data_IF_100861828486
#
_entry.id   IF_100861828486
#
_cell.length_a   1.000
_cell.length_b   1.000
_cell.length_c   1.000
_cell.angle_alpha   90.00
_cell.angle_beta   90.00
_cell.angle_gamma   90.00
#
_symmetry.space_group_name_H-M   'P 1'
#
loop_
_entity.id
_entity.type
_entity.pdbx_description
1 polymer ?
#
# COMPACT_ATOMS: atom_id res chain seq x y z
N UNK A 1 14.12 -17.43 7.50
CA UNK A 1 13.29 -16.71 6.05
C UNK A 1 11.79 -16.05 6.87
N UNK A 2 11.69 -14.60 6.81
CA UNK A 2 10.94 -14.08 7.37
C UNK A 2 9.23 -14.34 6.47
N UNK A 3 8.16 -15.06 7.25
CA UNK A 3 7.16 -15.64 6.54
C UNK A 3 6.19 -14.39 6.17
N UNK A 4 5.48 -14.61 5.14
CA UNK A 4 4.53 -13.33 4.27
C UNK A 4 3.06 -14.05 4.26
N UNK A 5 2.38 -13.13 4.58
CA UNK A 5 0.84 -13.72 4.13
C UNK A 5 0.51 -12.78 3.00
N UNK A 6 -0.17 -12.54 1.83
CA UNK A 6 -0.82 -12.17 0.89
C UNK A 6 -2.16 -11.56 1.17
N UNK A 7 -2.38 -10.05 1.68
CA UNK A 7 -3.37 -9.37 1.99
C UNK A 7 -4.25 -8.88 1.19
N UNK A 8 -3.49 -8.64 0.32
CA UNK A 8 -4.44 -7.90 -1.04
C UNK A 8 -3.58 -7.87 -2.71
N UNK A 9 -3.87 -8.25 -3.24
CA UNK A 9 -3.10 -8.42 -4.59
C UNK A 9 -4.08 -7.29 -5.85
N UNK A 10 -3.80 -6.61 -6.69
CA UNK A 10 -4.09 -6.38 -7.82
C UNK A 10 -2.94 -5.80 -8.80
N UNK A 11 -3.90 -6.81 -9.91
CA UNK A 11 -3.37 -7.01 -11.27
C UNK A 11 -3.23 -6.28 -11.83
N UNK A 12 -2.87 -5.88 -13.84
CA UNK A 12 -2.70 -4.97 -14.22
C UNK A 12 -5.26 -4.56 -14.87
N UNK A 13 -5.67 -5.34 -14.05
CA UNK A 13 -7.30 -4.99 -14.30
C UNK A 13 -7.75 -3.91 -13.65
N UNK A 14 -6.72 -3.56 -12.55
CA UNK A 14 -7.25 -2.45 -11.57
C UNK A 14 -5.92 -1.72 -11.63
N UNK A 15 -7.18 -0.20 -11.02
CA UNK A 15 -6.37 1.34 -11.65
C UNK A 15 -6.13 2.01 -10.77
N UNK A 16 -5.18 2.62 -9.93
CA UNK A 16 -5.22 3.49 -9.26
C UNK A 16 -6.35 4.76 -9.45
N UNK A 17 -7.06 5.29 -9.42
CA UNK A 17 -8.12 5.78 -9.53
C UNK A 17 -7.63 7.60 -8.26
N UNK A 18 -7.65 7.32 -6.74
CA UNK A 18 -7.32 8.34 -6.09
C UNK A 18 -5.93 7.68 -5.21
N UNK A 19 -5.41 8.90 -5.47
CA UNK A 19 -4.19 8.70 -3.84
C UNK A 19 -4.23 9.96 -3.08
N UNK A 20 -4.33 9.76 -1.95
CA UNK A 20 -4.28 10.88 -0.65
C UNK A 20 -3.92 10.60 0.24
N UNK A 21 -2.72 11.65 0.48
CA UNK A 21 -1.53 11.67 1.10
C UNK A 21 -1.93 12.79 2.88
N UNK A 22 -2.13 12.01 3.79
CA UNK A 22 -2.11 12.63 5.35
C UNK A 22 -0.89 12.63 5.83
N UNK A 23 -0.52 13.67 5.76
CA UNK A 23 1.22 14.12 6.18
C UNK A 23 0.57 14.59 7.43
N UNK A 24 0.88 14.01 8.44
CA UNK A 24 1.40 15.03 10.05
C UNK A 24 2.48 15.94 10.00
N UNK A 25 2.77 16.59 10.08
CA UNK A 25 3.39 17.82 10.36
C UNK A 25 4.28 17.37 11.17
N UNK A 26 4.12 16.95 12.17
CA UNK A 26 4.36 16.90 13.41
C UNK A 26 4.85 15.18 13.42
N UNK A 27 5.04 14.36 12.42
CA UNK A 27 5.74 12.89 12.24
C UNK A 27 6.36 12.90 11.00
N UNK A 28 7.26 12.40 11.43
CA UNK A 28 7.98 11.67 9.92
C UNK A 28 7.54 10.61 9.17
N UNK A 29 6.74 9.70 9.34
CA UNK A 29 5.71 9.07 9.27
C UNK A 29 4.75 9.97 8.42
N UNK A 30 3.89 8.85 7.29
CA UNK A 30 3.13 9.13 6.50
C UNK A 30 2.32 8.66 6.50
N UNK A 31 1.12 8.67 6.36
CA UNK A 31 -0.09 7.69 6.15
C UNK A 31 -0.83 7.87 5.12
N UNK A 32 -1.12 7.15 3.91
CA UNK A 32 -1.59 7.51 2.75
C UNK A 32 -3.04 7.04 2.41
N UNK A 33 -4.07 7.15 1.52
CA UNK A 33 -4.89 5.97 1.12
C UNK A 33 -5.20 5.94 -0.61
N UNK A 34 -5.08 4.64 -0.77
CA UNK A 34 -4.72 4.76 -2.12
C UNK A 34 -6.43 3.80 -2.52
N UNK A 35 -7.08 4.37 -3.73
CA UNK A 35 -8.15 3.40 -4.30
C UNK A 35 -8.01 3.01 -5.25
N UNK A 36 -8.12 1.78 -5.35
CA UNK A 36 -7.71 0.80 -6.57
C UNK A 36 -9.51 0.48 -7.34
N UNK A 37 -9.76 0.79 -8.19
CA UNK A 37 -10.76 0.57 -9.29
C UNK A 37 -10.95 -0.59 -10.24
N UNK A 38 -11.24 -1.44 -10.90
CA UNK A 38 -11.97 -2.50 -12.17
C UNK A 38 -12.80 -2.03 -13.13
N UNK A 39 -13.26 -1.21 -12.49
CA UNK A 39 -14.69 -0.40 -13.43
C UNK A 39 -15.84 -1.40 -12.75
N UNK A 40 -16.11 -2.71 -12.35
CA UNK A 40 -17.07 -3.09 -11.46
C UNK A 40 -16.86 -2.74 -9.81
N UNK A 41 -16.01 -2.85 -9.07
CA UNK A 41 -15.78 -2.96 -7.34
C UNK A 41 -14.25 -1.44 -7.36
N UNK A 42 -14.72 -1.05 -6.60
CA UNK A 42 -13.74 -0.01 -5.99
C UNK A 42 -13.40 -0.41 -4.08
N UNK A 43 -12.04 -0.36 -4.35
CA UNK A 43 -11.29 -0.50 -3.13
C UNK A 43 -10.23 0.16 -2.55
N UNK A 44 -10.45 1.05 -1.48
CA UNK A 44 -9.75 1.73 -1.03
C UNK A 44 -8.72 1.12 0.20
N UNK A 45 -7.20 1.20 0.13
CA UNK A 45 -6.47 0.62 0.74
C UNK A 45 -6.06 2.16 1.92
N UNK A 46 -6.00 1.96 3.09
CA UNK A 46 -5.35 2.92 3.94
C UNK A 46 -4.18 2.30 4.22
N UNK A 47 -3.18 2.64 4.08
CA UNK A 47 -1.82 2.40 4.42
C UNK A 47 -0.81 3.43 5.62
N UNK A 48 -1.07 2.59 6.88
CA UNK A 48 -0.69 3.52 8.01
C UNK A 48 0.83 3.67 8.16
N UNK A 49 1.48 4.92 8.24
CA UNK A 49 3.09 5.22 8.90
C UNK A 49 3.74 4.78 7.88
N UNK A 50 3.71 4.87 6.69
CA UNK A 50 4.82 4.07 5.60
C UNK A 50 6.31 4.99 5.13
N UNK A 51 7.10 4.23 5.06
CA UNK A 51 8.76 4.53 5.64
C UNK A 51 9.18 5.16 4.42
N UNK A 52 8.50 4.81 3.36
CA UNK A 52 9.31 5.51 2.42
C UNK A 52 7.96 6.30 1.08
N UNK A 53 7.75 7.22 0.96
CA UNK A 53 6.35 7.99 0.41
C UNK A 53 6.87 8.64 -0.64
N UNK A 54 8.33 8.39 -0.96
CA UNK A 54 8.56 9.01 -2.08
C UNK A 54 7.66 8.22 -3.70
N UNK A 55 7.94 6.96 -3.19
CA UNK A 55 7.02 6.00 -4.55
C UNK A 55 5.56 5.77 -4.52
N UNK A 56 5.12 6.76 -3.48
CA UNK A 56 3.23 6.43 -3.71
C UNK A 56 2.88 7.26 -5.32
N UNK A 57 3.69 7.86 -6.01
CA UNK A 57 3.06 7.96 -7.40
C UNK A 57 2.88 6.71 -8.18
N UNK A 58 4.00 5.97 -7.94
CA UNK A 58 4.11 4.78 -8.69
C UNK A 58 2.85 3.51 -8.53
N UNK A 59 1.77 3.85 -7.54
CA UNK A 59 0.48 3.10 -7.83
C UNK A 59 -0.52 3.86 -8.54
N UNK A 60 -0.32 5.30 -9.07
CA UNK A 60 -0.92 5.84 -10.50
C UNK A 60 -0.66 4.93 -11.59
N UNK A 61 0.67 4.45 -11.93
CA UNK A 61 0.95 3.82 -13.28
C UNK A 61 1.29 2.08 -12.62
N UNK A 62 1.09 1.42 -11.76
CA UNK A 62 1.34 -0.11 -11.67
C UNK A 62 0.68 -1.14 -12.73
N UNK A 63 1.72 -2.24 -12.61
CA UNK A 63 0.93 -3.51 -13.30
C UNK A 63 0.63 -3.96 -12.33
N UNK A 64 1.55 -4.58 -11.24
CA UNK A 64 0.67 -5.13 -9.90
C UNK A 64 1.08 -3.97 -8.84
N UNK A 65 0.26 -4.83 -8.14
CA UNK A 65 0.65 -4.16 -6.29
C UNK A 65 0.37 -5.21 -5.36
N UNK A 66 0.97 -5.65 -4.80
CA UNK A 66 0.87 -7.17 -3.54
C UNK A 66 1.21 -6.39 -2.59
N UNK A 67 0.12 -6.72 -1.37
CA UNK A 67 0.00 -6.23 0.18
C UNK A 67 0.29 -7.42 0.84
N UNK A 68 1.69 -7.48 1.66
CA UNK A 68 2.21 -8.57 2.69
C UNK A 68 2.17 -8.32 4.18
N UNK A 69 1.89 -8.89 4.81
CA UNK A 69 2.07 -9.00 6.00
C UNK A 69 3.04 -9.80 5.88
N UNK A 70 4.33 -9.47 7.39
CA UNK A 70 5.62 -10.19 7.54
C UNK A 70 5.18 -10.96 8.91
N UNK A 71 4.53 -12.02 8.85
CA UNK A 71 4.46 -13.12 10.00
C UNK A 71 5.41 -13.42 11.04
N UNK A 72 5.60 -13.35 12.06
CA UNK A 72 6.42 -13.56 12.89
C UNK A 72 7.62 -12.88 13.32
N UNK A 73 7.03 -11.41 12.45
CA UNK A 73 8.11 -10.15 13.14
C UNK A 73 8.73 -9.61 14.22
N UNK A 74 9.86 -9.77 14.62
CA UNK A 74 10.06 -9.24 16.09
C UNK A 74 10.15 -7.69 16.06
N UNK A 75 9.71 -7.07 15.28
CA UNK A 75 9.34 -5.96 15.40
C UNK A 75 8.32 -5.27 15.73
N UNK A 76 7.83 -4.33 15.97
CA UNK A 76 6.53 -3.88 16.72
C UNK A 76 5.59 -3.02 14.80
N UNK A 77 6.86 -2.62 14.25
CA UNK A 77 6.37 -1.59 13.07
C UNK A 77 7.07 -2.38 11.89
N UNK A 78 6.50 -1.39 10.57
CA UNK A 78 6.75 -1.88 9.56
C UNK A 78 6.41 -3.52 9.07
N UNK A 79 5.25 -3.54 9.31
CA UNK A 79 5.33 -5.00 9.31
C UNK A 79 4.19 -5.12 8.10
N UNK A 80 3.74 -4.01 7.68
CA UNK A 80 3.24 -4.36 5.80
C UNK A 80 4.22 -4.09 4.77
N UNK A 81 4.80 -5.15 4.19
CA UNK A 81 5.15 -4.87 3.10
C UNK A 81 4.38 -4.86 1.69
N UNK A 82 4.60 -3.76 1.39
CA UNK A 82 4.05 -3.63 -0.44
C UNK A 82 4.96 -2.90 -1.78
N UNK A 83 4.51 -3.90 -2.30
CA UNK A 83 5.49 -4.65 -3.64
C UNK A 83 4.72 -3.57 -4.88
N UNK A 84 5.66 -2.40 -5.21
CA UNK A 84 4.79 -2.64 -6.45
C UNK A 84 5.47 -2.92 -8.03
N UNK A 85 5.15 -3.22 -8.92
CA UNK A 85 5.53 -3.77 -10.08
C UNK A 85 5.10 -2.88 -11.21
N UNK A 86 5.94 -1.44 -11.48
CA UNK A 86 5.62 -0.32 -12.45
C UNK A 86 6.80 -0.66 -13.80
N UNK A 87 6.68 0.38 -14.48
CA UNK A 87 8.18 0.19 -15.35
C UNK A 87 9.83 0.09 -14.54
N UNK A 88 9.85 0.17 -13.02
CA UNK A 88 10.74 -0.26 -11.81
C UNK A 88 9.71 -1.29 -10.87
N UNK A 89 10.78 -2.29 -10.23
CA UNK A 89 10.50 -2.20 -9.27
C UNK A 89 10.55 -1.65 -8.02
N UNK A 90 9.52 -0.94 -6.95
CA UNK A 90 9.77 -0.57 -6.13
C UNK A 90 8.94 -1.24 -4.85
N UNK A 91 9.44 -0.56 -3.39
CA UNK A 91 8.83 -1.61 -2.69
C UNK A 91 8.70 -0.52 -1.44
N UNK A 92 7.52 -0.31 -0.12
CA UNK A 92 7.61 0.34 0.53
C UNK A 92 7.07 -0.36 1.74
N UNK A 93 6.58 -0.16 3.48
CA UNK A 93 6.77 -0.74 4.58
C UNK A 93 6.24 0.23 5.34
N UNK A 94 4.96 -0.22 6.13
CA UNK A 94 4.02 0.22 6.90
C UNK A 94 3.48 -0.28 7.86
N UNK A 95 2.91 0.37 9.06
CA UNK A 95 2.74 -0.46 10.06
C UNK A 95 1.39 -1.10 9.85
N UNK A 96 0.44 -0.93 9.21
CA UNK A 96 -0.57 -1.32 8.94
C UNK A 96 -1.03 -0.92 8.02
N UNK A 97 -2.26 -2.17 7.12
CA UNK A 97 -3.15 -1.74 6.19
C UNK A 97 -4.78 -1.77 6.57
N UNK A 98 -5.79 -1.08 6.13
CA UNK A 98 -7.02 -0.94 6.34
C UNK A 98 -7.53 -0.78 4.94
N UNK A 99 -8.84 -1.52 4.65
CA UNK A 99 -9.37 -1.42 3.90
C UNK A 99 -10.48 -0.38 4.35
N UNK A 100 -10.75 0.80 3.90
CA UNK A 100 -11.94 1.73 3.92
C UNK A 100 -13.45 1.50 2.90
N UNK A 101 -14.38 0.99 3.94
CA UNK A 101 -15.80 1.19 2.87
C UNK A 101 -15.75 2.24 1.95
N UNK A 102 -16.68 2.93 1.25
CA UNK A 102 -17.12 3.63 0.48
C UNK A 102 -17.83 3.99 1.53
N UNK A 103 -18.32 5.36 2.30
CA UNK A 103 -19.82 5.74 3.00
C UNK A 103 -20.38 6.43 1.75
#
# INVERSE_FOLDING_TARGET
>A
MSEYKNLYEFNSEWKATRVVMDRNLNDASVSFCVTFSNGVEEKTLEFIRADDPENIIEFMDFECVTVLEELNAERDFCKIKVELISDCYSELWCDAVLLRSAD
#
